data_IF_952820704988
#
_entry.id   IF_952820704988
#
_cell.length_a   1.000
_cell.length_b   1.000
_cell.length_c   1.000
_cell.angle_alpha   90.00
_cell.angle_beta   90.00
_cell.angle_gamma   90.00
#
_symmetry.space_group_name_H-M   'P 1'
#
loop_
_entity.id
_entity.type
_entity.pdbx_description
1 polymer ?
#
# COMPACT_ATOMS: atom_id res chain seq x y z
N UNK A 1 -16.83 24.41 -4.61
CA UNK A 1 -15.34 24.22 -4.98
C UNK A 1 -14.47 22.85 -4.75
N UNK A 2 -14.44 21.99 -5.79
CA UNK A 2 -14.34 20.82 -5.85
C UNK A 2 -13.64 19.99 -4.87
N UNK A 3 -13.98 19.72 -4.21
CA UNK A 3 -12.98 18.20 -3.61
C UNK A 3 -13.26 16.91 -4.52
N UNK A 4 -12.46 17.76 -5.68
CA UNK A 4 -12.10 15.98 -6.77
C UNK A 4 -10.62 16.02 -6.75
N UNK A 5 -9.85 15.21 -5.57
CA UNK A 5 -8.47 14.91 -5.89
C UNK A 5 -8.15 13.52 -5.78
N UNK A 6 -8.63 12.98 -7.26
CA UNK A 6 -8.80 11.70 -6.98
C UNK A 6 -7.37 10.60 -7.26
N UNK A 7 -8.05 9.78 -5.91
CA UNK A 7 -6.42 9.19 -5.18
C UNK A 7 -6.35 8.06 -5.85
N UNK A 8 -4.78 7.61 -6.06
CA UNK A 8 -4.87 6.43 -7.28
C UNK A 8 -5.38 5.20 -6.72
N UNK A 9 -6.19 4.37 -7.69
CA UNK A 9 -6.18 3.23 -7.47
C UNK A 9 -5.15 2.24 -6.79
N UNK A 10 -6.06 1.14 -6.06
CA UNK A 10 -5.19 0.04 -5.02
C UNK A 10 -5.80 -1.06 -4.99
N UNK A 11 -4.80 -1.72 -5.23
CA UNK A 11 -5.16 -3.59 -4.27
C UNK A 11 -5.08 -3.80 -2.63
N UNK A 12 -5.70 -4.19 -2.12
CA UNK A 12 -5.58 -4.87 -1.18
C UNK A 12 -5.64 -6.13 -1.11
N UNK A 13 -4.94 -6.84 0.13
CA UNK A 13 -4.66 -8.02 0.61
C UNK A 13 -5.16 -8.35 1.58
N UNK A 14 -5.58 -9.02 2.07
CA UNK A 14 -6.66 -9.25 3.41
C UNK A 14 -5.70 -10.17 4.36
N UNK A 15 -6.17 -10.32 5.50
CA UNK A 15 -5.63 -11.69 6.53
C UNK A 15 -4.86 -12.57 5.79
N UNK A 16 -5.99 -13.24 5.15
CA UNK A 16 -5.72 -14.90 4.23
C UNK A 16 -4.86 -14.43 3.37
N UNK A 17 -4.09 -13.49 2.60
CA UNK A 17 -3.32 -13.24 1.46
C UNK A 17 -4.37 -12.98 0.32
N UNK A 18 -5.71 -12.74 0.29
CA UNK A 18 -6.76 -13.32 -0.98
C UNK A 18 -6.52 -11.78 -1.41
N UNK A 19 -6.60 -11.47 -2.50
CA UNK A 19 -6.47 -9.74 -3.22
C UNK A 19 -7.44 -9.47 -3.38
N UNK A 20 -8.13 -8.88 -2.74
CA UNK A 20 -9.40 -7.88 -3.33
C UNK A 20 -9.17 -6.63 -3.59
N UNK A 21 -9.19 -6.73 -5.26
CA UNK A 21 -9.24 -5.29 -5.82
C UNK A 21 -10.54 -4.47 -5.85
N UNK A 22 -9.97 -3.16 -4.94
CA UNK A 22 -11.29 -2.25 -4.36
C UNK A 22 -10.56 -0.95 -5.63
N UNK A 23 -11.70 -1.29 -6.32
CA UNK A 23 -11.43 0.05 -7.68
C UNK A 23 -12.15 1.16 -6.77
N UNK A 24 -12.17 1.44 -5.51
CA UNK A 24 -12.67 2.29 -4.67
C UNK A 24 -11.71 3.11 -4.09
N UNK A 25 -11.79 4.48 -3.97
CA UNK A 25 -10.61 5.79 -3.79
C UNK A 25 -10.54 5.54 -2.34
N UNK A 26 -9.13 5.16 -1.72
CA UNK A 26 -8.54 5.77 -0.66
C UNK A 26 -8.41 7.12 -0.62
N UNK A 27 -9.25 7.58 0.32
CA UNK A 27 -9.34 8.80 0.63
C UNK A 27 -8.23 9.08 1.17
N UNK A 28 -7.23 9.88 1.56
CA UNK A 28 -6.21 10.37 2.54
C UNK A 28 -6.81 10.65 3.47
N UNK A 29 -7.98 11.37 3.78
CA UNK A 29 -8.48 11.56 5.05
C UNK A 29 -9.03 9.94 6.31
N UNK A 30 -9.51 9.41 4.97
CA UNK A 30 -9.78 7.93 5.41
C UNK A 30 -8.56 7.07 6.37
N UNK A 31 -7.61 7.52 5.32
CA UNK A 31 -6.20 6.72 5.61
C UNK A 31 -5.53 7.57 6.87
N UNK A 32 -5.45 8.39 7.12
CA UNK A 32 -5.05 9.27 8.20
C UNK A 32 -6.12 8.69 9.47
N UNK A 33 -7.05 8.62 9.06
CA UNK A 33 -8.15 8.79 10.59
C UNK A 33 -8.11 6.90 10.87
N UNK A 34 -8.44 6.07 9.57
CA UNK A 34 -8.38 4.96 10.01
C UNK A 34 -6.89 4.40 10.53
N UNK A 35 -5.71 4.64 10.10
CA UNK A 35 -5.23 3.98 10.58
C UNK A 35 -3.63 4.96 10.48
N UNK A 36 -3.91 5.89 11.94
CA UNK A 36 -3.29 7.30 12.60
C UNK A 36 -2.38 7.65 11.75
N UNK A 37 -2.70 7.84 10.80
CA UNK A 37 -1.16 8.45 10.00
C UNK A 37 -1.59 10.08 10.16
N UNK A 38 -0.27 10.24 10.02
CA UNK A 38 0.10 12.04 9.82
C UNK A 38 -0.38 12.13 8.41
N UNK A 39 -0.79 13.29 8.01
CA UNK A 39 -0.81 13.84 6.81
C UNK A 39 0.32 13.74 6.09
N UNK A 40 1.48 14.06 6.75
CA UNK A 40 2.81 14.50 6.09
C UNK A 40 3.22 12.88 5.72
N UNK A 41 2.72 11.79 6.27
CA UNK A 41 3.29 10.46 6.36
C UNK A 41 3.04 10.53 4.94
N UNK A 42 1.40 10.44 4.26
CA UNK A 42 0.49 10.27 3.47
C UNK A 42 1.98 10.70 2.26
N UNK A 43 2.25 11.97 2.53
CA UNK A 43 2.70 12.34 1.01
C UNK A 43 4.09 11.72 0.71
N UNK A 44 4.55 10.43 1.23
CA UNK A 44 5.37 9.61 1.11
C UNK A 44 5.30 8.34 0.45
N UNK A 45 3.74 8.41 0.44
CA UNK A 45 3.02 6.99 -0.47
C UNK A 45 2.34 7.54 -1.73
N UNK A 46 2.37 9.09 -1.86
CA UNK A 46 0.97 9.55 -2.75
C UNK A 46 2.25 9.70 -3.90
N UNK A 47 1.43 9.00 -4.76
CA UNK A 47 2.19 8.53 -6.06
C UNK A 47 2.31 9.81 -7.21
N UNK A 48 1.25 10.31 -6.61
CA UNK A 48 1.70 12.05 -7.81
C UNK A 48 2.98 13.11 -7.32
N UNK A 49 3.24 12.78 -6.08
CA UNK A 49 4.84 13.70 -5.77
C UNK A 49 5.71 12.62 -6.47
N UNK A 50 6.62 12.94 -6.96
CA UNK A 50 8.03 11.92 -7.41
C UNK A 50 8.60 11.68 -6.14
N UNK A 51 8.63 11.17 -5.23
CA UNK A 51 9.33 10.84 -4.11
C UNK A 51 10.82 9.92 -4.19
N UNK A 52 11.87 10.64 -4.80
CA UNK A 52 12.89 9.66 -5.19
C UNK A 52 13.82 9.23 -3.81
N UNK A 53 13.57 9.37 -2.66
CA UNK A 53 13.91 8.66 -0.96
C UNK A 53 12.97 7.26 -0.64
N UNK A 54 13.52 6.55 -0.80
CA UNK A 54 13.08 5.03 -0.41
C UNK A 54 13.09 5.37 1.08
N UNK A 55 11.47 5.51 1.29
CA UNK A 55 11.53 5.22 2.83
C UNK A 55 10.70 4.14 3.74
N UNK A 56 10.83 3.16 4.81
CA UNK A 56 10.04 2.82 5.48
C UNK A 56 9.93 3.62 6.93
N UNK A 57 8.48 3.75 6.81
CA UNK A 57 8.13 4.47 8.32
C UNK A 57 7.35 3.32 9.03
N UNK A 58 7.75 3.42 10.65
CA UNK A 58 7.02 2.01 11.31
C UNK A 58 6.00 3.30 11.89
N UNK A 59 5.00 2.98 12.31
CA UNK A 59 4.24 3.56 12.84
C UNK A 59 2.88 2.59 14.02
N UNK A 60 2.77 2.96 14.82
CA UNK A 60 2.02 1.76 16.05
C UNK A 60 0.75 0.72 15.45
N UNK A 61 0.67 0.87 14.40
CA UNK A 61 -0.46 -0.19 13.58
C UNK A 61 -0.10 -0.09 11.97
N UNK A 62 0.77 0.24 11.70
CA UNK A 62 1.18 0.29 10.25
C UNK A 62 2.46 0.63 9.87
N UNK A 63 3.01 -0.27 8.83
CA UNK A 63 4.30 0.42 8.63
C UNK A 63 4.15 0.68 6.92
N UNK A 64 4.54 2.12 6.62
CA UNK A 64 4.28 2.78 5.57
C UNK A 64 5.86 2.19 4.57
N UNK A 65 5.47 1.77 3.24
CA UNK A 65 6.62 1.71 2.43
C UNK A 65 6.45 2.21 1.16
N UNK A 66 7.64 2.97 0.87
CA UNK A 66 8.10 3.37 -0.34
C UNK A 66 9.07 2.92 -0.97
N UNK A 67 9.40 2.25 -2.06
CA UNK A 67 10.89 2.19 -2.38
C UNK A 67 10.49 1.70 -4.04
N UNK A 68 11.79 2.06 -4.80
CA UNK A 68 11.20 1.91 -6.15
C UNK A 68 10.12 2.41 -6.97
N UNK A 69 9.04 1.01 -6.82
CA UNK A 69 7.77 1.07 -7.36
C UNK A 69 6.52 0.79 -6.65
N UNK A 70 7.37 0.60 -5.50
CA UNK A 70 5.93 -0.46 -4.67
C UNK A 70 6.14 0.85 -3.27
N UNK A 71 4.75 1.01 -3.63
CA UNK A 71 4.13 2.04 -2.36
C UNK A 71 2.95 1.43 -1.58
N UNK A 72 3.01 1.02 -0.32
CA UNK A 72 2.60 0.22 0.46
C UNK A 72 2.25 0.84 1.77
N UNK A 73 1.28 0.01 2.40
CA UNK A 73 0.73 0.27 3.87
C UNK A 73 0.49 -0.92 4.23
N UNK A 74 1.15 -1.59 4.98
CA UNK A 74 1.56 -3.01 5.86
C UNK A 74 0.73 -3.08 7.36
N UNK A 75 -0.40 -3.49 7.45
CA UNK A 75 -0.82 -3.78 8.51
C UNK A 75 -0.37 -5.25 9.29
N UNK A 76 -0.97 -5.67 10.36
CA UNK A 76 -1.18 -7.02 10.99
C UNK A 76 -2.15 -7.91 10.32
N UNK A 77 -2.75 -7.40 9.34
CA UNK A 77 -4.27 -8.31 8.68
C UNK A 77 -3.94 -7.83 7.38
N UNK A 78 -3.50 -6.75 7.09
CA UNK A 78 -3.76 -6.49 5.65
C UNK A 78 -2.53 -5.48 5.25
N UNK A 79 -2.52 -5.61 3.71
CA UNK A 79 -1.99 -4.48 2.78
C UNK A 79 -2.18 -3.63 1.92
N UNK A 80 -2.02 -3.03 1.61
CA UNK A 80 -2.72 -1.84 0.47
C UNK A 80 -1.61 -1.20 0.10
N UNK A 81 -1.65 -1.79 -1.15
CA UNK A 81 -0.80 -1.31 -2.46
C UNK A 81 -1.34 -0.27 -2.61
N UNK A 82 -0.71 0.83 -3.18
CA UNK A 82 -1.03 2.16 -4.04
C UNK A 82 -0.73 2.37 -5.55
N UNK A 83 -1.37 1.86 -6.56
CA UNK A 83 -1.03 2.32 -7.76
C UNK A 83 -0.40 3.59 -8.07
N UNK A 84 0.81 3.32 -9.05
CA UNK A 84 1.46 5.06 -9.77
C UNK A 84 0.75 5.36 -10.62
N UNK A 85 0.07 6.33 -10.80
CA UNK A 85 -0.39 7.05 -11.84
C UNK A 85 0.40 7.44 -13.16
N UNK A 86 0.49 7.05 -14.32
CA UNK A 86 0.98 7.31 -15.60
C UNK A 86 1.71 6.44 -15.25
N UNK A 87 1.72 5.37 -16.30
CA UNK A 87 2.20 4.05 -16.87
C UNK A 87 3.96 4.30 -16.84
N UNK A 88 4.74 3.08 -15.85
CA UNK A 88 5.96 3.14 -16.00
C UNK A 88 6.23 1.73 -16.00
N UNK A 89 5.73 0.92 -14.80
CA UNK A 89 5.80 -0.65 -14.56
C UNK A 89 4.48 -1.37 -14.45
N UNK A 90 3.77 -1.54 -15.12
CA UNK A 90 2.56 -2.69 -14.96
C UNK A 90 2.85 -3.87 -14.70
N UNK A 91 4.01 -4.27 -15.18
CA UNK A 91 4.77 -5.27 -15.32
C UNK A 91 5.76 -5.89 -14.08
N UNK A 92 6.34 -5.21 -13.58
CA UNK A 92 6.64 -5.21 -12.32
C UNK A 92 5.81 -5.45 -11.12
N UNK A 93 4.88 -4.47 -10.77
CA UNK A 93 3.61 -4.65 -10.24
C UNK A 93 2.74 -5.37 -9.79
N UNK A 94 2.41 -6.57 -10.78
CA UNK A 94 1.44 -7.66 -11.56
C UNK A 94 2.79 -8.70 -10.66
N UNK A 95 4.05 -8.84 -11.32
CA UNK A 95 4.98 -9.76 -10.74
C UNK A 95 5.03 -9.65 -9.20
N UNK A 96 5.35 -8.42 -8.82
CA UNK A 96 5.00 -8.41 -7.30
C UNK A 96 3.77 -8.52 -6.53
N UNK A 97 2.70 -8.62 -7.01
CA UNK A 97 1.67 -8.69 -6.72
C UNK A 97 1.29 -10.25 -6.41
N UNK A 98 1.83 -10.83 -7.46
CA UNK A 98 1.77 -12.48 -7.58
C UNK A 98 2.52 -13.19 -6.32
N UNK A 99 4.02 -12.51 -6.08
CA UNK A 99 4.73 -13.15 -5.25
C UNK A 99 4.11 -12.65 -3.93
N UNK A 100 3.75 -11.69 -3.77
CA UNK A 100 2.86 -11.21 -2.37
C UNK A 100 1.94 -11.94 -2.02
N UNK A 101 0.81 -11.82 -2.65
CA UNK A 101 -0.40 -12.84 -3.27
C UNK A 101 0.30 -14.41 -2.20
N UNK A 102 1.11 -15.23 -3.02
CA UNK A 102 1.91 -16.30 -2.97
C UNK A 102 2.21 -16.64 -1.34
N UNK A 103 3.24 -15.57 -1.12
CA UNK A 103 3.79 -15.86 0.39
C UNK A 103 2.68 -15.30 1.67
N UNK A 104 1.93 -14.05 1.08
CA UNK A 104 1.02 -14.26 2.54
C UNK A 104 0.08 -15.26 2.27
N UNK A 105 -0.41 -16.41 1.45
CA UNK A 105 -1.04 -17.86 1.79
C UNK A 105 -0.52 -18.33 2.01
N UNK A 106 1.38 -18.37 1.74
CA UNK A 106 2.05 -20.00 1.93
C UNK A 106 1.92 -20.02 4.07
N UNK A 107 1.35 -19.14 4.33
CA UNK A 107 1.90 -19.20 6.08
C UNK A 107 3.03 -19.30 6.38
N UNK A 108 3.86 -19.11 5.90
CA UNK A 108 5.21 -19.56 6.08
C UNK A 108 5.01 -19.14 8.01
N UNK A 109 5.35 -20.91 8.25
CA UNK A 109 5.52 -20.88 9.89
C UNK A 109 6.20 -20.01 10.77
N UNK A 110 5.94 -19.69 11.60
CA UNK A 110 6.54 -18.31 13.21
C UNK A 110 5.98 -16.95 12.30
N UNK A 111 6.02 -16.50 11.04
CA UNK A 111 6.27 -15.13 11.17
C UNK A 111 4.78 -14.71 10.82
N UNK A 112 4.55 -13.01 11.69
CA UNK A 112 3.67 -12.55 11.63
C UNK A 112 3.34 -12.21 10.14
N UNK A 113 1.85 -11.68 9.71
CA UNK A 113 1.44 -11.46 8.39
C UNK A 113 2.44 -10.25 7.75
N UNK A 114 2.55 -9.20 8.76
CA UNK A 114 3.42 -8.00 8.18
C UNK A 114 5.08 -8.24 8.42
N UNK A 115 5.39 -9.38 8.41
CA UNK A 115 6.84 -10.06 8.07
C UNK A 115 6.72 -10.75 6.93
N UNK A 116 5.80 -11.27 6.35
CA UNK A 116 5.57 -12.63 5.18
C UNK A 116 5.91 -11.66 4.08
#
# INVERSE_FOLDING_TARGET
MNDNLDSPPGTILDADGSVKTISGQFRKADLCSEHRLNPRDLRKIDSRIPNLVPTILVRKEAILVNILHIRALVKADTVVLFDTYGSADSHLHSVFLYHLEHNLRAKVSGLPYEFR
#
